data_IF_046053126498
#
_entry.id   IF_046053126498
#
_cell.length_a   1.000
_cell.length_b   1.000
_cell.length_c   1.000
_cell.angle_alpha   90.00
_cell.angle_beta   90.00
_cell.angle_gamma   90.00
#
_symmetry.space_group_name_H-M   'P 1'
#
loop_
_entity.id
_entity.type
_entity.pdbx_description
1 polymer ?
#
# COMPACT_ATOMS: atom_id res chain seq x y z
N UNK A 1 6.56 -38.91 1.18
CA UNK A 1 6.79 -37.54 0.32
C UNK A 1 6.11 -36.08 1.03
N UNK A 2 6.96 -35.73 1.71
CA UNK A 2 6.40 -34.51 2.03
C UNK A 2 6.44 -33.76 1.40
N UNK A 3 5.11 -32.56 0.47
CA UNK A 3 5.43 -31.78 -0.01
C UNK A 3 5.54 -30.60 0.79
N UNK A 4 6.29 -29.23 0.58
CA UNK A 4 6.93 -28.44 0.69
C UNK A 4 5.63 -27.37 0.53
N UNK A 5 4.86 -27.32 2.21
CA UNK A 5 4.08 -25.95 1.90
C UNK A 5 4.45 -24.76 1.21
N UNK A 6 4.31 -24.27 0.61
CA UNK A 6 4.48 -23.23 0.20
C UNK A 6 4.28 -22.20 1.49
N UNK A 7 5.27 -21.47 1.57
CA UNK A 7 5.02 -20.85 2.91
C UNK A 7 4.04 -19.54 2.08
N UNK A 8 2.38 -19.62 2.23
CA UNK A 8 1.85 -18.51 1.96
C UNK A 8 2.21 -17.00 2.79
N UNK A 9 2.53 -17.14 3.23
CA UNK A 9 3.22 -15.49 4.40
C UNK A 9 4.35 -15.50 4.09
N UNK A 10 5.68 -15.66 3.31
CA UNK A 10 6.41 -14.87 2.51
C UNK A 10 5.76 -14.57 1.31
N UNK A 11 4.78 -14.65 0.72
CA UNK A 11 4.34 -14.29 -0.45
C UNK A 11 3.20 -12.99 -0.18
N UNK A 12 2.22 -13.31 1.00
CA UNK A 12 1.10 -12.64 1.41
C UNK A 12 1.49 -11.24 1.82
N UNK A 13 2.76 -11.17 2.84
CA UNK A 13 2.61 -9.70 3.56
C UNK A 13 3.35 -8.76 2.17
N UNK A 14 4.31 -8.75 1.20
CA UNK A 14 4.76 -7.87 0.02
C UNK A 14 3.40 -7.67 -0.75
N UNK A 15 2.75 -8.38 -1.07
CA UNK A 15 1.40 -8.61 -2.02
C UNK A 15 0.14 -7.69 -1.27
N UNK A 16 -0.17 -8.05 -0.08
CA UNK A 16 -0.58 -6.85 0.89
C UNK A 16 0.23 -5.76 1.15
N UNK A 17 1.04 -5.25 1.17
CA UNK A 17 2.07 -3.95 1.58
C UNK A 17 1.70 -3.22 -0.62
N UNK A 18 1.69 -4.62 -0.98
CA UNK A 18 1.67 -3.73 -2.73
C UNK A 18 0.48 -3.42 -2.53
N UNK A 19 -0.41 -4.03 -2.45
CA UNK A 19 -2.14 -3.42 -2.18
C UNK A 19 -2.49 -2.18 -1.39
N UNK A 20 -2.06 -2.35 -0.23
CA UNK A 20 -2.46 -1.07 0.56
C UNK A 20 -1.97 0.00 0.01
N UNK A 21 -0.62 0.32 -0.44
CA UNK A 21 0.07 1.34 -0.70
C UNK A 21 -0.47 1.32 -2.26
N UNK A 22 -1.09 0.72 -3.06
CA UNK A 22 -1.45 1.28 -4.85
C UNK A 22 -2.91 1.67 -4.39
N UNK A 23 -3.60 0.82 -3.82
CA UNK A 23 -5.36 1.27 -3.25
C UNK A 23 -5.11 2.78 -2.58
N UNK A 24 -4.36 2.67 -1.76
CA UNK A 24 -4.08 4.40 -1.09
C UNK A 24 -3.91 5.25 -2.24
N UNK A 25 -2.89 5.28 -2.99
CA UNK A 25 -2.17 5.93 -4.00
C UNK A 25 -3.13 6.33 -4.99
N UNK A 26 -4.23 5.83 -5.29
CA UNK A 26 -5.10 5.39 -6.06
C UNK A 26 -6.44 6.12 -6.04
N UNK A 27 -6.69 6.42 -4.48
CA UNK A 27 -7.81 6.93 -3.61
C UNK A 27 -7.20 8.07 -3.64
N UNK A 28 -5.62 8.74 -3.02
CA UNK A 28 -5.76 9.81 -3.35
C UNK A 28 -5.36 10.81 -4.35
N UNK A 29 -5.02 10.42 -5.47
CA UNK A 29 -4.80 10.48 -6.92
C UNK A 29 -6.58 10.95 -7.09
N UNK A 30 -7.67 10.03 -6.84
CA UNK A 30 -8.53 10.61 -7.10
C UNK A 30 -9.34 11.87 -6.55
N UNK A 31 -8.74 11.96 -4.76
CA UNK A 31 -9.07 13.27 -4.24
C UNK A 31 -8.24 14.43 -4.54
N UNK A 32 -7.00 14.01 -4.77
CA UNK A 32 -6.27 14.86 -5.68
C UNK A 32 -6.81 15.99 -6.91
N UNK A 33 -7.19 14.79 -7.89
CA UNK A 33 -7.67 15.59 -9.17
C UNK A 33 -8.91 16.38 -8.77
N UNK A 34 -9.67 15.88 -7.81
CA UNK A 34 -11.04 16.94 -7.17
C UNK A 34 -10.60 18.20 -6.88
N UNK A 35 -9.54 18.48 -6.52
CA UNK A 35 -9.25 19.15 -5.61
C UNK A 35 -7.70 20.47 -6.27
N UNK A 36 -7.81 19.65 -7.63
CA UNK A 36 -5.92 20.43 -7.93
C UNK A 36 -5.92 20.06 -9.58
N UNK A 37 -6.85 19.30 -9.77
CA UNK A 37 -6.99 18.60 -11.29
C UNK A 37 -5.69 17.60 -11.50
N UNK A 38 -5.48 17.88 -12.97
CA UNK A 38 -3.79 16.65 -12.93
C UNK A 38 -2.87 16.63 -12.30
N UNK A 39 -2.24 17.88 -11.45
CA UNK A 39 -1.33 18.05 -10.87
C UNK A 39 -1.69 17.65 -9.21
N UNK A 40 -2.99 18.37 -8.59
CA UNK A 40 -3.44 17.65 -7.60
C UNK A 40 -3.08 15.77 -7.32
N UNK A 41 -4.15 15.64 -8.45
CA UNK A 41 -3.58 13.88 -8.86
C UNK A 41 -2.44 13.24 -8.79
N UNK A 42 -1.13 14.27 -9.95
CA UNK A 42 0.29 13.45 -9.22
C UNK A 42 0.61 13.55 -8.17
N UNK A 43 0.18 14.63 -7.36
CA UNK A 43 0.63 14.81 -5.75
C UNK A 43 -0.20 13.67 -5.13
N UNK A 44 -1.42 13.81 -5.29
CA UNK A 44 -2.02 13.15 -4.51
C UNK A 44 -1.70 10.87 -4.86
N UNK A 45 -1.81 11.04 -5.76
CA UNK A 45 -0.93 9.66 -6.21
C UNK A 45 0.37 9.58 -5.17
N UNK A 46 1.42 10.39 -5.40
CA UNK A 46 2.89 10.68 -4.89
C UNK A 46 2.21 10.32 -3.24
N UNK A 47 2.01 11.38 -2.89
CA UNK A 47 1.53 11.46 -1.35
C UNK A 47 1.24 10.02 -0.72
N UNK A 48 -0.29 9.90 -1.80
CA UNK A 48 -0.74 8.11 -1.15
C UNK A 48 -0.12 7.01 -1.38
N UNK A 49 1.14 7.15 -2.31
CA UNK A 49 1.99 5.78 -2.34
C UNK A 49 3.19 5.40 -0.89
N UNK A 50 3.03 7.07 -0.75
CA UNK A 50 4.02 7.39 0.34
C UNK A 50 3.06 6.56 1.73
N UNK A 51 2.02 7.28 2.09
CA UNK A 51 1.65 7.27 3.40
C UNK A 51 1.06 5.38 3.04
N UNK A 52 0.55 5.04 2.12
CA UNK A 52 -0.02 3.54 2.19
C UNK A 52 1.35 2.49 2.54
N UNK A 53 2.73 3.07 1.61
CA UNK A 53 3.89 1.82 2.68
C UNK A 53 3.84 1.99 3.73
N UNK A 54 4.17 3.75 3.93
CA UNK A 54 4.49 3.60 6.22
C UNK A 54 3.32 3.35 6.66
N UNK A 55 2.19 3.43 6.30
CA UNK A 55 1.31 3.04 7.14
C UNK A 55 1.01 1.39 7.31
N UNK A 56 1.49 0.70 5.97
CA UNK A 56 1.70 -0.69 6.31
C UNK A 56 2.13 -1.09 6.79
N UNK A 57 3.59 -0.41 6.86
CA UNK A 57 4.94 -0.79 7.60
C UNK A 57 4.55 -0.89 9.65
N UNK A 58 3.81 0.35 9.61
CA UNK A 58 3.58 0.19 10.96
C UNK A 58 2.67 0.15 11.51
N UNK A 59 1.88 -1.04 10.67
CA UNK A 59 0.63 -1.64 11.43
C UNK A 59 1.36 -3.08 11.28
N UNK A 60 2.46 -3.66 10.78
CA UNK A 60 3.21 -5.03 11.14
C UNK A 60 4.04 -4.39 12.24
N UNK A 61 4.85 -3.40 12.27
CA UNK A 61 5.35 -3.23 13.52
C UNK A 61 4.85 -3.33 14.95
N UNK A 62 3.74 -2.63 14.76
CA UNK A 62 2.99 -2.32 15.75
C UNK A 62 2.12 -4.30 16.44
N UNK A 63 2.37 -4.88 15.41
CA UNK A 63 1.80 -6.42 15.85
C UNK A 63 3.00 -7.23 16.17
N UNK A 64 3.94 -6.82 15.79
CA UNK A 64 5.04 -7.66 16.51
C UNK A 64 5.52 -7.55 17.65
N UNK A 65 5.46 -5.90 18.04
CA UNK A 65 5.35 -5.81 19.70
C UNK A 65 4.16 -5.98 20.55
#
# INVERSE_FOLDING_TARGET
MNRPRADFSYLSIPLQLTASTLGTGFVCMKVGTHFGGDFGGALGLMVGLVVGFFGYVAVIVKREQ
#
